data_IF_411139099478
#
_entry.id   IF_411139099478
#
_cell.length_a   1.000
_cell.length_b   1.000
_cell.length_c   1.000
_cell.angle_alpha   90.00
_cell.angle_beta   90.00
_cell.angle_gamma   90.00
#
_symmetry.space_group_name_H-M   'P 1'
#
loop_
_entity.id
_entity.type
_entity.pdbx_description
1 polymer ?
#
# COMPACT_ATOMS: atom_id res chain seq x y z
N UNK A 1 -10.94 36.20 11.75
CA UNK A 1 -10.13 36.02 12.24
C UNK A 1 -8.62 36.77 13.19
N UNK A 2 -8.02 38.01 12.82
CA UNK A 2 -7.35 38.80 13.76
C UNK A 2 -7.99 38.52 15.02
N UNK A 3 -9.32 38.95 15.55
CA UNK A 3 -9.97 39.09 16.36
C UNK A 3 -10.09 38.06 17.18
N UNK A 4 -9.41 36.74 16.80
CA UNK A 4 -10.00 35.50 17.31
C UNK A 4 -8.52 34.98 18.01
N UNK A 5 -7.54 35.45 17.23
CA UNK A 5 -6.10 35.55 17.90
C UNK A 5 -5.73 36.08 18.69
N UNK A 6 -6.15 37.40 19.62
CA UNK A 6 -5.75 38.47 20.31
C UNK A 6 -6.57 37.19 21.20
N UNK A 7 -7.35 36.53 21.47
CA UNK A 7 -7.90 35.58 22.80
C UNK A 7 -7.14 35.10 23.05
N UNK A 8 -6.39 34.28 22.19
CA UNK A 8 -5.22 33.36 22.82
C UNK A 8 -4.43 33.21 23.22
N UNK A 9 -4.07 34.39 22.93
CA UNK A 9 -2.29 34.89 23.19
C UNK A 9 -2.35 34.98 24.56
N UNK A 10 -3.23 34.65 25.54
CA UNK A 10 -3.52 35.42 27.35
C UNK A 10 -3.59 34.25 28.25
N UNK A 11 -3.08 32.87 27.23
CA UNK A 11 -3.38 31.81 28.08
C UNK A 11 -1.96 31.21 28.55
N UNK A 12 -1.58 31.17 29.85
CA UNK A 12 -0.50 31.05 30.56
C UNK A 12 0.10 29.62 30.69
N UNK A 13 1.18 29.29 30.73
CA UNK A 13 1.42 27.72 30.93
C UNK A 13 1.25 26.99 31.68
N UNK A 14 0.66 25.95 31.52
CA UNK A 14 -0.14 25.15 32.14
C UNK A 14 1.05 24.02 33.33
N UNK A 15 0.64 24.43 34.59
CA UNK A 15 1.33 23.38 35.62
C UNK A 15 0.27 22.23 36.27
N UNK A 16 0.79 21.35 36.21
CA UNK A 16 -0.15 20.27 36.55
C UNK A 16 -0.04 20.38 38.42
N UNK A 17 -1.71 20.35 38.87
CA UNK A 17 -1.69 20.47 39.89
C UNK A 17 -2.94 19.20 40.22
N UNK A 18 -2.78 18.48 41.04
CA UNK A 18 -3.77 17.62 41.82
C UNK A 18 -5.13 16.83 40.90
N UNK A 19 -5.37 15.29 41.49
CA UNK A 19 -6.42 14.55 40.40
C UNK A 19 -7.83 15.44 40.70
N UNK A 20 -8.17 15.99 41.18
CA UNK A 20 -9.63 16.29 41.39
C UNK A 20 -10.36 17.81 40.75
N UNK A 21 -9.11 18.49 40.38
CA UNK A 21 -8.65 19.74 39.31
C UNK A 21 -8.56 19.31 37.66
N UNK A 22 -7.62 18.48 37.54
CA UNK A 22 -7.63 17.90 36.48
C UNK A 22 -8.61 17.65 35.26
N UNK A 23 -10.11 17.19 36.10
CA UNK A 23 -11.34 16.87 35.13
C UNK A 23 -11.86 18.37 34.34
N UNK A 24 -11.58 19.64 34.97
CA UNK A 24 -12.57 20.77 34.55
C UNK A 24 -11.37 21.32 33.94
N UNK A 25 -9.70 21.31 34.09
CA UNK A 25 -8.96 21.88 33.38
C UNK A 25 -8.47 20.89 32.13
N UNK A 26 -8.16 19.58 32.05
CA UNK A 26 -8.41 18.71 31.23
C UNK A 26 -9.58 19.23 30.21
N UNK A 27 -10.40 19.11 29.85
CA UNK A 27 -12.00 19.79 29.86
C UNK A 27 -11.91 21.05 28.81
N UNK A 28 -10.93 22.27 29.66
CA UNK A 28 -10.87 23.05 28.92
C UNK A 28 -10.15 23.18 27.61
N UNK A 29 -8.81 22.60 28.41
CA UNK A 29 -7.49 22.24 27.70
C UNK A 29 -7.47 21.31 26.27
N UNK A 30 -8.56 20.18 26.57
CA UNK A 30 -8.83 19.53 25.74
C UNK A 30 -9.92 19.99 24.42
N UNK A 31 -10.69 21.03 24.66
CA UNK A 31 -11.28 21.99 24.19
C UNK A 31 -10.17 22.72 23.48
N UNK A 32 -9.91 23.52 23.99
CA UNK A 32 -8.75 24.68 23.44
C UNK A 32 -8.11 23.52 22.05
N UNK A 33 -7.00 22.13 22.47
CA UNK A 33 -6.36 21.76 21.44
C UNK A 33 -7.37 21.58 20.77
N UNK A 34 -8.61 20.51 20.86
CA UNK A 34 -9.44 20.29 19.90
C UNK A 34 -10.02 21.32 19.34
N UNK A 35 -10.18 22.41 19.31
CA UNK A 35 -10.90 23.54 19.08
C UNK A 35 -9.89 24.28 18.20
N UNK A 36 -8.81 24.09 18.32
CA UNK A 36 -7.28 24.44 17.08
C UNK A 36 -6.77 23.57 16.35
N UNK A 37 -7.15 22.33 16.43
CA UNK A 37 -6.98 21.41 15.33
C UNK A 37 -8.08 20.83 14.84
N UNK A 38 -9.21 21.27 15.30
CA UNK A 38 -10.83 21.31 14.12
C UNK A 38 -10.62 22.62 13.44
N UNK A 39 -10.51 23.64 13.45
CA UNK A 39 -9.61 25.16 12.31
C UNK A 39 -9.21 24.16 11.93
N UNK A 40 -8.14 23.71 12.07
CA UNK A 40 -6.75 23.29 11.43
C UNK A 40 -7.24 22.66 10.31
N UNK A 41 -8.33 21.18 10.58
CA UNK A 41 -8.95 20.44 10.17
C UNK A 41 -10.05 21.21 9.42
N UNK A 42 -10.58 21.98 9.70
CA UNK A 42 -12.22 23.01 8.61
C UNK A 42 -11.05 23.43 7.39
N UNK A 43 -10.30 24.32 7.62
CA UNK A 43 -9.50 24.90 7.01
C UNK A 43 -8.63 24.19 5.84
N UNK A 44 -8.25 22.98 6.50
CA UNK A 44 -7.25 22.23 5.08
C UNK A 44 -8.32 21.55 4.21
N UNK A 45 -9.33 21.04 4.71
CA UNK A 45 -10.80 20.32 3.94
C UNK A 45 -11.85 21.59 3.54
N UNK A 46 -11.52 22.71 3.40
CA UNK A 46 -12.69 23.06 3.31
C UNK A 46 -12.41 23.07 1.34
N UNK A 47 -13.01 23.27 0.69
CA UNK A 47 -12.97 22.90 -0.87
C UNK A 47 -12.27 24.63 -1.27
N UNK A 48 -12.83 25.71 -0.89
CA UNK A 48 -12.29 27.21 -1.11
C UNK A 48 -10.58 27.04 -0.91
N UNK A 49 -10.59 26.64 0.54
CA UNK A 49 -8.41 26.31 0.75
C UNK A 49 -8.25 25.52 0.17
N UNK A 50 -8.85 24.32 -0.93
CA UNK A 50 -8.02 23.24 -1.15
C UNK A 50 -7.22 23.63 -2.73
N UNK A 51 -8.18 24.29 -3.18
CA UNK A 51 -7.55 25.22 -4.51
C UNK A 51 -6.28 26.20 -4.13
N UNK A 52 -5.89 26.66 -2.73
CA UNK A 52 -5.05 27.35 -2.70
C UNK A 52 -4.20 26.41 -2.42
N UNK A 53 -3.89 25.04 -1.30
CA UNK A 53 -2.98 24.52 -1.17
C UNK A 53 -2.26 23.56 -2.30
N UNK A 54 -3.40 22.87 -3.52
CA UNK A 54 -2.93 22.83 -5.02
C UNK A 54 -2.40 23.56 -5.33
N UNK A 55 -2.56 24.73 -5.69
CA UNK A 55 -1.81 25.65 -6.25
C UNK A 55 0.08 25.68 -5.39
N UNK A 56 0.22 25.71 -3.83
CA UNK A 56 1.14 26.04 -3.76
C UNK A 56 2.04 24.64 -3.81
N UNK A 57 1.20 23.60 -3.42
CA UNK A 57 1.65 22.06 -4.02
C UNK A 57 2.45 22.58 -5.61
N UNK A 58 1.80 22.79 -6.44
CA UNK A 58 2.14 22.49 -7.91
C UNK A 58 3.36 23.77 -7.76
N UNK A 59 3.97 24.56 -7.35
CA UNK A 59 4.99 25.24 -7.46
C UNK A 59 6.25 24.29 -7.65
N UNK A 60 6.31 23.20 -6.85
CA UNK A 60 7.27 22.56 -6.66
C UNK A 60 7.79 21.35 -7.59
N UNK A 61 6.67 21.14 -8.73
CA UNK A 61 6.45 20.37 -9.35
C UNK A 61 5.48 19.94 -10.56
N UNK A 62 6.24 19.88 -12.05
CA UNK A 62 5.43 19.93 -13.31
C UNK A 62 4.21 18.93 -13.18
N UNK A 63 4.35 18.00 -12.65
CA UNK A 63 3.90 16.48 -12.76
C UNK A 63 3.05 15.95 -11.78
N UNK A 64 3.45 16.34 -10.51
CA UNK A 64 2.50 15.88 -9.12
C UNK A 64 1.78 16.96 -9.10
N UNK A 65 0.58 16.23 -8.75
CA UNK A 65 -1.21 16.76 -8.98
C UNK A 65 -1.69 16.71 -7.14
N UNK A 66 -1.88 17.43 -6.54
CA UNK A 66 -2.55 17.52 -5.20
C UNK A 66 -4.30 16.91 -5.37
N UNK A 67 -4.76 15.81 -4.85
CA UNK A 67 -5.68 15.24 -5.38
C UNK A 67 -7.14 15.23 -3.66
N UNK A 68 -6.42 15.51 -3.12
CA UNK A 68 -6.98 15.47 -1.83
C UNK A 68 -6.07 15.34 -0.29
N UNK A 69 -6.65 16.04 0.86
CA UNK A 69 -5.60 15.93 2.16
C UNK A 69 -6.85 15.65 3.08
N UNK A 70 -6.68 14.11 3.84
CA UNK A 70 -7.54 13.61 5.10
C UNK A 70 -6.64 13.87 6.46
N UNK A 71 -7.36 14.31 7.05
CA UNK A 71 -6.98 14.99 8.24
C UNK A 71 -7.26 13.94 9.72
N UNK A 72 -6.56 13.28 10.27
CA UNK A 72 -6.87 12.91 11.58
C UNK A 72 -5.78 13.47 13.12
N UNK A 73 -6.68 12.84 14.09
CA UNK A 73 -5.75 13.51 15.25
C UNK A 73 -5.72 12.40 16.21
N UNK A 74 -4.51 12.61 17.04
CA UNK A 74 -4.13 11.79 18.11
C UNK A 74 -3.60 12.97 19.32
N UNK A 75 -4.16 12.69 19.84
CA UNK A 75 -3.63 14.07 21.37
C UNK A 75 -4.01 15.16 20.83
N UNK A 76 -2.61 15.68 20.90
CA UNK A 76 -2.48 17.03 20.16
C UNK A 76 -1.82 16.95 19.11
N UNK A 77 -1.80 16.07 18.41
CA UNK A 77 -1.24 15.90 16.75
C UNK A 77 -1.99 16.02 15.88
N UNK A 78 -2.27 16.68 15.14
CA UNK A 78 -2.51 16.53 13.19
C UNK A 78 -1.87 15.79 12.53
N UNK A 79 -2.14 15.03 12.14
CA UNK A 79 -1.74 14.33 11.10
C UNK A 79 -2.53 14.27 9.80
N UNK A 80 -1.84 14.73 8.87
CA UNK A 80 -2.01 15.46 7.29
C UNK A 80 -1.71 13.78 6.54
N UNK A 81 -2.93 13.71 5.64
CA UNK A 81 -2.51 12.55 4.78
C UNK A 81 -2.61 13.04 3.04
N UNK A 82 -1.98 13.32 2.59
CA UNK A 82 -1.99 13.93 1.09
C UNK A 82 -1.96 12.95 -0.05
N UNK A 83 -2.80 13.04 -0.84
CA UNK A 83 -3.53 11.91 -1.94
C UNK A 83 -2.65 12.93 -3.19
N UNK A 84 -2.33 12.58 -3.88
CA UNK A 84 -0.89 13.08 -5.08
C UNK A 84 -1.28 12.07 -6.61
N UNK A 85 -1.75 12.34 -7.39
CA UNK A 85 -1.20 11.93 -8.69
C UNK A 85 0.25 12.48 -9.27
N UNK A 86 0.81 11.43 -9.85
CA UNK A 86 2.31 11.26 -9.56
C UNK A 86 2.20 10.87 -11.75
N UNK A 87 1.37 10.68 -12.19
CA UNK A 87 1.73 9.99 -13.79
C UNK A 87 2.39 8.72 -13.94
N UNK A 88 3.87 8.78 -14.68
CA UNK A 88 4.45 7.26 -14.89
C UNK A 88 5.56 7.09 -13.72
N UNK A 89 5.83 8.53 -12.81
CA UNK A 89 6.29 8.37 -11.67
C UNK A 89 5.86 7.43 -10.26
N UNK A 90 6.89 6.46 -9.55
CA UNK A 90 6.21 5.98 -8.27
C UNK A 90 5.97 7.77 -7.46
N UNK A 91 6.86 8.39 -7.40
CA UNK A 91 6.34 10.00 -6.88
C UNK A 91 6.84 10.49 -5.50
N UNK A 92 7.46 9.26 -4.82
CA UNK A 92 7.45 10.03 -3.32
C UNK A 92 8.70 11.50 -3.02
N UNK A 93 9.75 11.29 -4.11
CA UNK A 93 10.10 13.20 -4.01
C UNK A 93 9.61 13.52 -4.01
N UNK A 94 9.20 13.87 -5.27
CA UNK A 94 7.81 15.23 -5.89
C UNK A 94 7.03 15.46 -4.80
N UNK A 95 5.87 14.39 -4.40
CA UNK A 95 5.46 14.54 -3.23
C UNK A 95 5.71 15.36 -2.23
N UNK A 96 7.00 14.87 -1.43
CA UNK A 96 7.83 15.38 -0.23
C UNK A 96 8.23 16.66 -0.49
N UNK A 97 8.43 17.01 -1.84
CA UNK A 97 8.54 18.33 -2.16
C UNK A 97 7.82 19.66 -2.01
N UNK A 98 6.69 18.81 -2.21
CA UNK A 98 5.02 19.35 -2.66
C UNK A 98 4.19 19.78 -1.43
N UNK A 99 4.69 18.78 -0.51
CA UNK A 99 4.14 19.04 0.63
C UNK A 99 5.17 19.42 1.61
N UNK A 100 6.17 19.70 1.43
CA UNK A 100 6.74 20.53 2.08
C UNK A 100 6.28 22.18 2.24
N UNK A 101 6.10 22.73 0.83
CA UNK A 101 6.02 23.71 0.49
C UNK A 101 4.42 24.15 0.93
N UNK A 102 3.84 22.99 1.11
CA UNK A 102 2.23 22.94 1.94
C UNK A 102 2.11 23.70 2.95
N UNK A 103 3.49 22.90 3.88
CA UNK A 103 3.83 23.30 5.70
C UNK A 103 4.21 24.51 5.57
N UNK A 104 5.66 24.94 4.71
CA UNK A 104 5.95 26.52 4.97
C UNK A 104 4.26 27.24 4.51
N UNK A 105 3.87 27.19 4.41
CA UNK A 105 2.76 28.02 3.60
C UNK A 105 1.59 27.65 4.82
N UNK A 106 1.57 26.64 5.55
CA UNK A 106 0.64 26.46 6.87
C UNK A 106 0.86 26.99 7.99
N UNK A 107 2.36 27.04 7.95
CA UNK A 107 3.19 27.44 9.33
C UNK A 107 2.87 29.19 9.45
N UNK A 108 3.14 29.70 7.87
CA UNK A 108 2.38 31.00 8.23
C UNK A 108 1.48 31.72 8.40
N UNK A 109 0.16 30.78 7.63
CA UNK A 109 -1.13 31.21 8.22
C UNK A 109 -1.35 30.99 9.81
N UNK A 110 -0.55 30.03 10.32
CA UNK A 110 -1.22 29.15 11.47
C UNK A 110 0.35 29.01 12.72
N UNK A 111 0.89 30.43 12.85
CA UNK A 111 2.23 30.16 13.69
C UNK A 111 2.38 29.63 15.02
N UNK A 112 1.38 29.23 15.42
CA UNK A 112 1.00 28.35 16.80
C UNK A 112 1.15 26.42 16.79
N UNK A 113 1.30 26.43 14.88
CA UNK A 113 1.19 24.99 14.69
C UNK A 113 2.74 24.46 14.25
N UNK A 114 3.40 23.53 15.13
CA UNK A 114 5.33 23.00 14.57
C UNK A 114 4.56 22.20 13.96
N UNK A 115 5.67 22.32 12.77
CA UNK A 115 5.87 20.48 11.75
C UNK A 115 6.86 20.12 12.61
N UNK A 116 6.27 18.68 13.11
CA UNK A 116 7.38 17.76 13.34
C UNK A 116 8.25 16.93 12.71
N UNK A 117 7.38 16.65 11.47
CA UNK A 117 8.23 15.78 10.57
C UNK A 117 7.17 15.61 9.27
N UNK A 118 7.85 15.91 7.94
CA UNK A 118 6.75 15.49 6.49
C UNK A 118 6.32 13.76 6.57
N UNK A 119 6.67 12.34 7.21
CA UNK A 119 6.09 11.86 7.23
C UNK A 119 6.07 11.07 8.97
N UNK A 120 4.41 11.03 8.89
CA UNK A 120 3.91 10.70 10.22
C UNK A 120 3.28 9.47 10.18
N UNK A 121 3.83 8.41 9.10
CA UNK A 121 3.53 7.46 9.08
C UNK A 121 2.19 6.91 8.80
N UNK A 122 1.02 7.85 8.81
CA UNK A 122 0.03 8.21 8.50
C UNK A 122 -0.30 7.55 6.78
N UNK A 123 0.83 7.75 5.91
CA UNK A 123 1.46 7.42 4.72
C UNK A 123 1.29 5.92 4.64
N UNK A 124 1.22 5.75 5.75
CA UNK A 124 1.49 3.98 5.99
C UNK A 124 2.78 3.47 4.60
N UNK A 125 3.33 4.30 4.09
CA UNK A 125 4.80 4.11 3.25
C UNK A 125 5.34 2.89 4.13
N UNK A 126 5.97 1.51 3.14
CA UNK A 126 6.31 0.65 3.43
C UNK A 126 5.66 0.00 4.89
N UNK A 127 4.52 -0.02 5.34
CA UNK A 127 3.94 -0.51 6.44
C UNK A 127 2.45 -1.15 5.73
N UNK A 128 2.39 -2.42 6.23
CA UNK A 128 1.21 -3.23 6.37
C UNK A 128 0.29 -2.37 6.96
N UNK A 129 -0.67 -1.96 6.59
CA UNK A 129 -1.84 -0.97 7.53
C UNK A 129 -2.80 -1.31 6.71
N UNK A 130 -4.43 -1.28 7.46
CA UNK A 130 -5.39 -1.29 7.17
C UNK A 130 -5.93 -0.14 6.02
N UNK A 131 -5.54 1.36 6.13
CA UNK A 131 -5.83 2.43 5.36
C UNK A 131 -5.26 1.85 4.42
N UNK A 132 -4.73 0.87 3.95
CA UNK A 132 -4.33 0.61 2.74
C UNK A 132 -5.08 0.13 1.54
N UNK A 133 -6.29 -1.10 2.58
CA UNK A 133 -7.96 -1.59 1.96
C UNK A 133 -9.04 -0.32 1.91
N UNK A 134 -8.38 0.46 2.61
CA UNK A 134 -9.46 1.17 2.78
C UNK A 134 -9.34 2.28 1.78
N UNK A 135 -8.72 3.17 1.69
CA UNK A 135 -8.28 4.26 0.68
C UNK A 135 -7.29 3.81 -0.74
N UNK A 136 -6.84 2.68 -0.63
CA UNK A 136 -5.83 2.53 -1.70
C UNK A 136 -4.88 3.43 -1.35
N UNK A 137 -3.18 2.79 -1.74
CA UNK A 137 -1.97 3.84 -2.33
C UNK A 137 -1.48 2.65 -3.33
N UNK A 138 -0.64 4.32 -4.41
CA UNK A 138 0.03 4.05 -5.50
C UNK A 138 -1.52 3.59 -6.07
N UNK A 139 -1.39 2.20 -6.68
CA UNK A 139 -2.35 1.32 -7.97
C UNK A 139 -3.09 0.27 -7.16
N UNK A 140 -4.69 0.26 -7.36
CA UNK A 140 -5.19 -1.00 -6.91
C UNK A 140 -5.57 -1.46 -8.15
N UNK A 141 -5.79 -2.74 -8.36
CA UNK A 141 -6.00 -3.83 -9.45
C UNK A 141 -6.42 -5.41 -9.21
N UNK A 142 -7.51 -5.14 -9.88
CA UNK A 142 -8.10 -6.63 -9.86
C UNK A 142 -7.54 -7.31 -11.33
N UNK A 143 -6.97 -8.62 -11.01
CA UNK A 143 -7.70 -9.36 -12.12
C UNK A 143 -7.72 -11.20 -11.47
N UNK A 144 -8.38 -11.45 -12.74
CA UNK A 144 -8.98 -12.53 -12.98
C UNK A 144 -8.55 -13.83 -13.77
N UNK A 145 -9.46 -15.17 -13.78
CA UNK A 145 -9.66 -15.99 -15.16
C UNK A 145 -10.46 -16.71 -14.43
N UNK A 146 -10.70 -17.31 -15.49
CA UNK A 146 -11.60 -19.15 -15.72
C UNK A 146 -10.75 -19.96 -16.06
N UNK A 147 -10.61 -21.05 -15.48
CA UNK A 147 -9.69 -21.93 -15.68
C UNK A 147 -10.63 -23.42 -15.87
N UNK A 148 -10.34 -23.92 -17.58
CA UNK A 148 -11.30 -24.59 -17.80
C UNK A 148 -10.84 -25.95 -17.10
N UNK A 149 -11.81 -26.96 -16.55
CA UNK A 149 -11.80 -27.88 -15.64
C UNK A 149 -10.86 -28.97 -16.65
N UNK A 150 -11.07 -29.30 -17.38
CA UNK A 150 -9.70 -30.20 -18.49
C UNK A 150 -8.00 -29.43 -18.04
N UNK A 151 -8.16 -28.33 -18.24
CA UNK A 151 -6.78 -27.21 -17.54
C UNK A 151 -6.53 -27.38 -16.21
N UNK A 152 -7.41 -27.63 -15.10
CA UNK A 152 -7.40 -28.07 -13.42
C UNK A 152 -6.68 -29.78 -13.70
N UNK A 153 -7.58 -30.40 -14.53
CA UNK A 153 -6.73 -32.06 -14.25
C UNK A 153 -5.78 -31.82 -14.87
N UNK A 154 -5.20 -31.67 -16.36
CA UNK A 154 -4.01 -32.58 -17.11
C UNK A 154 -3.05 -31.32 -17.32
N UNK A 155 -3.22 -30.02 -16.43
CA UNK A 155 -2.02 -28.84 -16.34
C UNK A 155 -1.54 -29.12 -14.88
N UNK A 156 -2.71 -28.67 -14.26
CA UNK A 156 -2.60 -27.84 -12.64
C UNK A 156 -2.44 -29.52 -11.72
N UNK A 157 -2.94 -30.90 -12.50
CA UNK A 157 -2.74 -32.04 -11.91
C UNK A 157 -3.80 -32.19 -10.40
N UNK A 158 -4.76 -31.01 -10.21
CA UNK A 158 -5.91 -31.38 -9.47
C UNK A 158 -7.16 -31.18 -9.86
N UNK A 159 -8.24 -30.91 -8.54
CA UNK A 159 -9.29 -30.80 -9.05
C UNK A 159 -10.09 -29.33 -8.66
N UNK A 160 -11.36 -28.41 -9.07
CA UNK A 160 -11.67 -27.69 -8.82
C UNK A 160 -12.08 -27.23 -7.13
N UNK A 161 -12.54 -28.19 -7.04
CA UNK A 161 -12.94 -28.45 -5.74
C UNK A 161 -11.95 -28.63 -4.25
N UNK A 162 -11.06 -29.63 -4.89
CA UNK A 162 -9.40 -29.75 -3.92
C UNK A 162 -9.28 -27.90 -3.64
N UNK A 163 -8.87 -27.28 -4.60
CA UNK A 163 -8.61 -25.68 -4.77
C UNK A 163 -9.16 -24.57 -4.08
N UNK A 164 -10.92 -24.92 -4.42
CA UNK A 164 -11.61 -23.93 -3.63
C UNK A 164 -11.55 -24.12 -2.14
N UNK A 165 -11.30 -25.36 -1.72
CA UNK A 165 -11.42 -25.99 -0.43
C UNK A 165 -10.14 -25.52 0.32
N UNK A 166 -9.39 -25.70 -0.21
CA UNK A 166 -7.62 -25.40 -0.10
C UNK A 166 -7.68 -24.02 0.36
N UNK A 167 -7.87 -22.77 -0.53
CA UNK A 167 -8.07 -21.27 -0.30
C UNK A 167 -8.87 -21.47 0.49
N UNK A 168 -10.52 -21.49 1.04
CA UNK A 168 -10.84 -21.30 1.91
C UNK A 168 -10.07 -21.57 3.37
N UNK A 169 -9.03 -22.99 3.50
CA UNK A 169 -8.83 -23.17 4.31
C UNK A 169 -7.55 -22.75 5.03
N UNK A 170 -6.39 -22.48 3.88
CA UNK A 170 -5.64 -22.04 3.76
C UNK A 170 -4.94 -20.23 3.54
N UNK A 171 -5.64 -19.64 3.03
CA UNK A 171 -5.39 -18.37 2.27
C UNK A 171 -6.45 -17.60 3.00
N UNK A 172 -7.31 -18.28 3.59
CA UNK A 172 -8.68 -17.09 4.07
C UNK A 172 -8.93 -17.54 5.92
N UNK A 173 -9.34 -18.50 6.14
CA UNK A 173 -9.63 -18.89 7.22
C UNK A 173 -7.74 -18.77 8.14
N UNK A 174 -7.21 -19.32 7.79
CA UNK A 174 -5.44 -19.88 8.12
C UNK A 174 -4.93 -17.98 8.23
N UNK A 175 -5.03 -17.39 7.16
CA UNK A 175 -4.78 -16.07 7.29
C UNK A 175 -5.44 -14.89 8.31
N UNK A 176 -6.65 -15.34 8.82
CA UNK A 176 -7.14 -14.87 9.95
C UNK A 176 -7.03 -15.03 10.94
N UNK A 177 -7.11 -16.66 10.92
CA UNK A 177 -5.83 -17.24 12.83
C UNK A 177 -5.50 -16.43 12.78
N UNK A 178 -4.22 -16.41 11.60
CA UNK A 178 -2.83 -15.85 12.28
C UNK A 178 -2.96 -13.89 12.15
N UNK A 179 -3.69 -13.78 12.06
CA UNK A 179 -4.05 -11.69 12.52
C UNK A 179 -3.61 -11.13 11.16
N UNK A 180 -3.45 -12.03 10.13
CA UNK A 180 -2.82 -11.12 8.87
C UNK A 180 -3.61 -9.85 8.39
N UNK A 181 -2.85 -8.83 7.94
CA UNK A 181 -2.88 -7.87 7.65
C UNK A 181 -2.71 -7.80 5.82
N UNK A 182 -3.74 -8.57 5.29
CA UNK A 182 -3.23 -7.61 4.01
C UNK A 182 -3.10 -9.34 3.14
N UNK A 183 -2.53 -10.72 3.74
CA UNK A 183 -1.86 -11.94 3.47
C UNK A 183 -2.34 -12.23 3.30
N UNK A 184 -3.91 -12.61 2.46
CA UNK A 184 -4.72 -13.39 2.77
C UNK A 184 -4.56 -14.18 0.76
N UNK A 185 -3.66 -14.75 0.91
CA UNK A 185 -2.24 -15.26 -0.28
C UNK A 185 -1.44 -15.72 -0.11
N UNK A 186 -1.20 -17.01 -0.64
CA UNK A 186 -0.31 -17.68 -0.77
C UNK A 186 1.64 -17.21 -0.08
N UNK A 187 2.11 -16.29 -1.73
CA UNK A 187 2.91 -15.71 -1.84
C UNK A 187 3.31 -15.02 -2.71
N UNK A 188 1.69 -13.82 -2.82
CA UNK A 188 2.05 -12.78 -3.14
C UNK A 188 3.64 -12.06 -3.55
N UNK A 189 4.31 -12.09 -1.94
CA UNK A 189 5.27 -11.18 -1.77
C UNK A 189 7.01 -11.62 -2.52
N UNK A 190 6.75 -12.59 -3.11
CA UNK A 190 7.80 -13.35 -3.57
C UNK A 190 7.57 -13.09 -5.08
N UNK A 191 6.32 -12.84 -5.79
CA UNK A 191 6.62 -12.37 -7.04
C UNK A 191 6.23 -11.14 -7.64
N UNK A 192 6.03 -10.36 -6.31
CA UNK A 192 6.04 -8.91 -6.60
C UNK A 192 7.42 -8.66 -6.11
N UNK A 193 8.09 -8.90 -5.29
CA UNK A 193 9.85 -8.63 -4.86
C UNK A 193 10.43 -9.49 -6.22
N UNK A 194 10.62 -10.12 -6.87
CA UNK A 194 10.85 -10.63 -8.13
C UNK A 194 10.62 -9.64 -9.25
N UNK A 195 9.67 -8.80 -9.39
CA UNK A 195 9.47 -7.92 -10.44
C UNK A 195 9.89 -6.66 -9.83
N UNK A 196 9.83 -6.10 -8.87
CA UNK A 196 10.61 -5.19 -8.11
C UNK A 196 12.01 -5.08 -8.36
N UNK A 197 12.52 -5.83 -8.64
CA UNK A 197 13.81 -5.93 -8.52
C UNK A 197 14.52 -5.89 -9.88
N UNK A 198 13.59 -6.83 -10.94
CA UNK A 198 13.80 -7.38 -12.10
C UNK A 198 13.12 -5.23 -13.20
N UNK A 199 12.38 -5.06 -12.36
CA UNK A 199 12.19 -3.60 -13.23
C UNK A 199 12.28 -2.08 -12.14
N UNK A 200 13.44 -2.48 -11.24
CA UNK A 200 13.94 -1.28 -10.24
C UNK A 200 13.28 -0.77 -9.39
N UNK A 201 12.30 -1.00 -8.86
CA UNK A 201 11.02 -0.52 -8.05
C UNK A 201 11.82 -0.14 -6.94
N UNK A 202 11.46 0.70 -5.89
CA UNK A 202 11.63 -0.25 -4.58
C UNK A 202 11.21 -1.09 -3.74
N UNK A 203 12.37 -2.00 -3.47
CA UNK A 203 12.12 -2.90 -2.86
C UNK A 203 11.61 -3.36 -1.85
N UNK A 204 11.15 -2.18 -0.83
CA UNK A 204 11.13 -2.16 0.33
C UNK A 204 9.10 -1.75 0.21
N UNK A 205 8.58 -0.92 -0.64
CA UNK A 205 7.53 -0.88 -0.88
C UNK A 205 6.61 -2.33 -1.25
N UNK A 206 7.21 -3.76 -1.39
CA UNK A 206 6.78 -4.86 -1.55
C UNK A 206 6.12 -5.10 -0.08
N UNK A 207 6.70 -4.44 0.88
CA UNK A 207 5.47 -4.49 2.41
C UNK A 207 3.55 -4.18 2.19
N UNK A 208 3.84 -3.44 1.21
CA UNK A 208 1.94 -2.98 1.21
C UNK A 208 2.34 -3.18 -0.42
N UNK A 209 2.85 -2.91 -1.27
CA UNK A 209 2.33 -3.47 -2.89
C UNK A 209 2.03 -4.91 -2.93
N UNK A 210 2.72 -6.23 -2.14
CA UNK A 210 2.11 -7.33 -2.35
C UNK A 210 1.07 -7.78 -1.27
N UNK A 211 0.09 -6.91 -0.58
CA UNK A 211 -0.93 -6.90 -0.39
C UNK A 211 -1.90 -7.63 -1.09
N UNK A 212 -2.75 -8.61 -1.28
CA UNK A 212 -3.31 -9.14 -1.67
C UNK A 212 -4.59 -10.57 -1.00
N UNK A 213 -5.57 -10.06 -2.06
CA UNK A 213 -6.80 -11.83 -0.76
C UNK A 213 -6.54 -12.18 -2.60
N UNK A 214 -6.36 -13.59 -2.75
CA UNK A 214 -6.60 -14.61 -3.24
C UNK A 214 -8.33 -15.31 -3.27
N UNK A 215 -9.40 -15.36 -4.02
CA UNK A 215 -10.13 -15.91 -4.14
C UNK A 215 -10.64 -16.85 -5.22
N UNK A 216 -11.04 -18.16 -4.89
CA UNK A 216 -11.00 -19.29 -6.01
C UNK A 216 -12.85 -19.59 -5.47
N UNK A 217 -12.94 -20.17 -6.72
CA UNK A 217 -14.72 -20.08 -7.04
C UNK A 217 -14.99 -21.41 -8.01
N UNK A 218 -16.03 -22.31 -7.36
CA UNK A 218 -16.47 -23.03 -8.67
C UNK A 218 -17.53 -22.52 -9.36
N UNK A 219 -17.24 -22.64 -10.90
CA UNK A 219 -18.16 -22.26 -11.46
C UNK A 219 -18.64 -22.78 -12.91
N UNK A 220 -19.48 -22.26 -13.57
CA UNK A 220 -19.89 -23.33 -14.58
C UNK A 220 -20.68 -24.49 -14.31
N UNK A 221 -21.41 -24.53 -12.84
CA UNK A 221 -21.87 -25.95 -12.35
C UNK A 221 -20.66 -26.78 -11.58
N UNK A 222 -19.75 -25.80 -11.30
CA UNK A 222 -18.90 -26.55 -10.27
C UNK A 222 -17.88 -27.08 -11.35
N UNK A 223 -18.02 -27.16 -12.24
CA UNK A 223 -17.06 -27.90 -13.46
C UNK A 223 -15.36 -26.81 -13.19
N UNK A 224 -15.55 -25.81 -13.59
CA UNK A 224 -14.63 -24.63 -13.93
C UNK A 224 -14.10 -23.89 -12.60
N UNK A 225 -13.10 -23.53 -12.63
CA UNK A 225 -12.24 -22.70 -11.80
C UNK A 225 -12.32 -21.38 -12.03
N UNK A 226 -13.11 -20.32 -11.81
CA UNK A 226 -12.70 -19.02 -11.58
C UNK A 226 -11.59 -17.96 -10.55
N UNK A 227 -10.48 -17.87 -10.62
CA UNK A 227 -9.64 -17.52 -9.46
C UNK A 227 -9.21 -15.70 -10.01
N UNK A 228 -9.14 -15.29 -8.57
CA UNK A 228 -9.11 -13.79 -8.60
C UNK A 228 -8.18 -12.79 -7.56
N UNK A 229 -7.41 -12.20 -8.19
CA UNK A 229 -6.50 -11.29 -6.97
C UNK A 229 -7.10 -10.08 -7.29
N UNK A 230 -6.88 -9.27 -5.64
CA UNK A 230 -7.12 -8.26 -5.61
C UNK A 230 -6.08 -7.44 -4.80
N UNK A 231 -5.25 -6.58 -5.36
CA UNK A 231 -3.97 -5.96 -5.08
C UNK A 231 -4.47 -4.54 -4.75
N UNK A 232 -4.30 -3.67 -3.24
CA UNK A 232 -5.40 -2.62 -3.20
C UNK A 232 -4.15 -1.28 -3.39
N UNK A 233 -2.68 -1.95 -3.37
CA UNK A 233 -1.66 -0.61 -2.99
C UNK A 233 -0.36 -1.27 -3.82
N UNK A 234 -0.28 -1.31 -5.46
CA UNK A 234 0.59 -1.74 -6.06
C UNK A 234 1.29 -0.07 -6.13
N UNK A 235 2.43 -0.01 -5.73
CA UNK A 235 3.56 1.01 -5.56
C UNK A 235 4.46 0.85 -6.76
N UNK A 236 3.99 1.13 -8.19
CA UNK A 236 5.59 0.76 -9.30
C UNK A 236 5.16 2.39 -9.90
N UNK A 237 6.47 2.60 -10.79
CA UNK A 237 6.63 3.69 -11.65
C UNK A 237 7.80 3.22 -12.76
N UNK A 238 7.52 3.51 -13.97
CA UNK A 238 8.02 3.45 -15.06
C UNK A 238 9.46 4.40 -15.64
N UNK A 239 9.05 5.63 -14.47
CA UNK A 239 10.22 7.00 -14.65
C UNK A 239 11.17 6.86 -13.40
N UNK A 240 11.99 7.53 -13.07
CA UNK A 240 12.74 7.58 -12.07
C UNK A 240 13.53 6.45 -11.46
N UNK A 241 14.51 6.90 -10.53
CA UNK A 241 15.16 5.76 -9.46
C UNK A 241 15.68 4.43 -10.07
N UNK A 242 15.41 2.98 -9.71
CA UNK A 242 16.30 2.27 -10.72
C UNK A 242 16.02 1.93 -11.44
N UNK A 243 14.54 2.56 -12.45
CA UNK A 243 14.21 2.05 -13.81
C UNK A 243 15.12 2.67 -14.56
N UNK A 244 15.86 2.99 -14.70
CA UNK A 244 17.39 3.90 -15.42
C UNK A 244 18.68 3.03 -15.61
N UNK A 245 18.88 1.80 -14.52
CA UNK A 245 19.42 1.13 -14.69
C UNK A 245 19.32 -0.17 -16.19
N UNK A 246 20.56 0.02 -16.95
CA UNK A 246 20.36 -1.03 -17.87
C UNK A 246 19.42 -1.66 -17.79
N UNK A 247 19.96 -3.28 -17.13
CA UNK A 247 19.05 -4.52 -16.81
C UNK A 247 17.62 -4.09 -16.43
N UNK A 248 17.14 -3.00 -15.71
CA UNK A 248 15.91 -2.73 -15.26
C UNK A 248 15.51 -2.22 -16.51
N UNK A 249 16.04 -1.26 -17.06
CA UNK A 249 15.50 0.06 -18.30
C UNK A 249 15.06 -1.93 -19.21
N UNK A 250 16.15 -2.60 -20.07
CA UNK A 250 15.83 -3.84 -20.66
C UNK A 250 14.50 -4.17 -20.16
N UNK A 251 14.22 -4.84 -19.34
CA UNK A 251 12.80 -5.37 -18.81
C UNK A 251 11.70 -4.43 -18.85
N UNK A 252 11.48 -3.42 -18.54
CA UNK A 252 10.10 -2.53 -18.89
C UNK A 252 10.84 -2.28 -20.59
N UNK A 253 11.41 -2.18 -21.01
CA UNK A 253 11.32 -2.43 -22.42
C UNK A 253 10.48 -3.59 -23.20
N UNK A 254 11.57 -4.34 -22.89
CA UNK A 254 10.73 -5.93 -23.13
C UNK A 254 9.29 -6.20 -22.43
N UNK A 255 8.19 -5.48 -21.33
CA UNK A 255 7.15 -5.43 -20.90
C UNK A 255 6.73 -4.46 -22.04
N UNK A 256 7.06 -3.30 -22.51
CA UNK A 256 6.36 -2.48 -23.50
C UNK A 256 5.88 -0.90 -22.53
N UNK A 257 6.68 -0.95 -21.40
CA UNK A 257 6.03 0.34 -20.45
C UNK A 257 7.27 0.89 -20.26
N UNK A 258 8.28 0.87 -20.59
CA UNK A 258 9.45 1.77 -20.84
C UNK A 258 9.30 3.25 -20.71
N UNK A 259 9.27 3.83 -19.74
CA UNK A 259 9.44 5.72 -19.62
C UNK A 259 8.46 6.19 -19.30
N UNK A 260 7.92 7.24 -19.89
CA UNK A 260 7.11 8.07 -19.59
C UNK A 260 5.72 7.62 -20.60
N UNK A 261 4.72 7.01 -20.87
CA UNK A 261 3.38 7.59 -21.38
C UNK A 261 3.23 9.23 -22.14
N UNK A 262 3.79 9.42 -23.13
CA UNK A 262 3.10 10.90 -23.35
C UNK A 262 1.45 11.55 -23.83
N UNK A 263 1.04 10.62 -24.26
CA UNK A 263 -0.29 10.67 -24.66
C UNK A 263 -1.29 10.34 -23.85
N UNK A 264 -0.87 9.80 -22.48
CA UNK A 264 -1.52 9.34 -21.75
C UNK A 264 -0.91 9.16 -20.30
N UNK A 265 -0.77 10.06 -19.70
CA UNK A 265 0.37 10.00 -18.47
C UNK A 265 0.12 9.19 -17.30
N UNK A 266 0.83 8.05 -16.86
CA UNK A 266 0.46 7.30 -15.56
C UNK A 266 0.03 5.95 -16.77
N UNK A 267 0.13 5.70 -17.97
CA UNK A 267 -0.61 4.69 -18.26
C UNK A 267 0.39 3.34 -18.69
N UNK A 268 1.57 4.05 -18.63
CA UNK A 268 2.90 2.70 -18.37
C UNK A 268 2.88 2.19 -16.85
N UNK A 269 2.99 3.36 -15.87
CA UNK A 269 2.99 2.79 -14.23
C UNK A 269 1.61 1.91 -13.90
N UNK A 270 0.28 2.39 -14.61
CA UNK A 270 -0.98 1.26 -14.69
C UNK A 270 -0.60 -0.13 -15.44
N UNK A 271 -0.30 0.01 -16.14
CA UNK A 271 -0.23 -1.47 -17.09
C UNK A 271 0.75 -2.18 -16.65
N UNK A 272 2.24 -1.86 -16.14
CA UNK A 272 2.95 -2.19 -15.06
C UNK A 272 2.34 -3.22 -13.74
N UNK A 273 1.50 -2.15 -13.46
CA UNK A 273 0.70 -2.64 -11.84
C UNK A 273 -0.31 -3.97 -12.08
N UNK A 274 -0.61 -3.46 -13.50
CA UNK A 274 -1.49 -4.68 -14.26
C UNK A 274 -0.59 -6.13 -14.50
N UNK A 275 0.36 -5.98 -14.76
CA UNK A 275 1.32 -6.98 -14.88
C UNK A 275 2.17 -7.84 -13.77
N UNK A 276 2.14 -6.99 -12.98
CA UNK A 276 2.46 -7.19 -11.19
C UNK A 276 1.10 -8.22 -10.83
N UNK A 277 -0.13 -7.70 -10.96
CA UNK A 277 -1.19 -8.43 -10.55
C UNK A 277 -1.56 -9.57 -11.19
N UNK A 278 -1.00 -9.79 -12.67
CA UNK A 278 -1.42 -10.55 -13.19
C UNK A 278 -0.64 -11.62 -12.99
N UNK A 279 0.73 -11.72 -13.16
CA UNK A 279 2.23 -12.29 -12.46
C UNK A 279 1.88 -13.20 -10.89
N UNK A 280 0.87 -11.92 -10.23
CA UNK A 280 0.32 -12.79 -8.48
C UNK A 280 -0.37 -13.78 -9.26
N UNK A 281 -1.70 -13.10 -9.49
CA UNK A 281 -2.70 -14.26 -9.66
C UNK A 281 -1.76 -15.38 -11.04
N UNK A 282 -1.03 -15.51 -11.64
CA UNK A 282 -0.19 -16.91 -11.96
C UNK A 282 0.42 -17.39 -10.91
N UNK A 283 1.52 -17.27 -10.30
CA UNK A 283 2.07 -17.74 -9.38
C UNK A 283 1.39 -18.40 -7.97
N UNK A 284 -0.27 -17.31 -7.80
CA UNK A 284 -0.44 -18.07 -6.66
C UNK A 284 -1.97 -19.36 -7.27
N UNK A 285 -2.00 -19.11 -8.74
CA UNK A 285 -2.88 -20.70 -8.95
C UNK A 285 -1.30 -21.45 -9.08
N UNK A 286 -0.03 -21.53 -9.44
CA UNK A 286 0.66 -22.39 -9.52
C UNK A 286 0.98 -23.29 -8.05
N UNK A 287 0.91 -22.17 -7.56
CA UNK A 287 1.27 -22.75 -6.04
C UNK A 287 0.40 -23.48 -5.44
N UNK A 288 -0.64 -22.82 -5.18
CA UNK A 288 -2.14 -23.55 -4.67
C UNK A 288 -1.93 -24.82 -5.62
N UNK A 289 -2.28 -25.11 -6.25
CA UNK A 289 -2.23 -26.34 -7.44
C UNK A 289 -1.13 -27.45 -6.69
N UNK A 290 0.00 -26.88 -6.83
CA UNK A 290 1.18 -27.82 -6.21
C UNK A 290 1.04 -28.28 -4.74
N UNK A 291 0.47 -27.47 -3.95
CA UNK A 291 0.19 -27.94 -2.63
C UNK A 291 -1.20 -28.78 -2.76
N UNK A 292 -2.13 -28.46 -3.48
CA UNK A 292 -3.29 -29.16 -3.61
C UNK A 292 -3.11 -30.40 -4.03
N UNK A 293 -1.96 -30.92 -4.91
CA UNK A 293 -1.77 -32.18 -5.68
C UNK A 293 -0.41 -32.96 -4.43
N UNK A 294 0.13 -31.98 -3.76
CA UNK A 294 0.99 -32.95 -2.42
C UNK A 294 2.39 -32.81 -3.15
N UNK A 295 2.48 -31.90 -4.36
CA UNK A 295 3.69 -31.45 -5.02
C UNK A 295 4.76 -31.07 -4.40
N UNK A 296 4.59 -29.87 -3.47
CA UNK A 296 5.17 -29.35 -3.00
C UNK A 296 6.47 -29.54 -2.36
N UNK A 297 6.39 -30.43 -1.67
CA UNK A 297 7.05 -31.17 -0.14
C UNK A 297 8.33 -31.93 -1.53
N UNK A 298 7.76 -32.55 -2.17
CA UNK A 298 8.53 -33.45 -2.75
C UNK A 298 9.28 -32.48 -3.86
N UNK A 299 9.30 -31.19 -4.31
CA UNK A 299 10.06 -30.18 -4.80
C UNK A 299 11.00 -30.06 -4.25
N UNK A 300 10.47 -29.31 -2.98
CA UNK A 300 11.33 -29.01 -2.10
C UNK A 300 12.69 -29.60 -1.72
N UNK A 301 12.16 -31.21 -1.30
CA UNK A 301 13.14 -32.61 -0.73
C UNK A 301 14.14 -32.15 -2.04
N UNK A 302 13.69 -32.28 -3.09
CA UNK A 302 14.20 -33.27 -4.86
C UNK A 302 14.88 -31.72 -4.79
N UNK A 303 15.01 -29.92 -4.61
CA UNK A 303 16.31 -29.21 -5.44
C UNK A 303 16.63 -28.51 -3.85
N UNK A 304 16.35 -28.56 -2.69
CA UNK A 304 16.48 -27.41 -1.94
C UNK A 304 17.47 -28.28 -0.52
N UNK A 305 17.43 -28.97 -0.08
CA UNK A 305 18.18 -30.61 0.41
C UNK A 305 19.04 -31.00 0.06
N UNK A 306 20.15 -31.15 0.61
CA UNK A 306 21.50 -32.09 0.50
C UNK A 306 21.14 -33.58 0.72
N UNK A 307 21.01 -34.31 0.07
CA UNK A 307 20.82 -35.54 0.30
C UNK A 307 21.43 -36.51 1.35
N UNK A 308 21.59 -35.80 2.70
CA UNK A 308 22.46 -36.83 3.06
C UNK A 308 21.03 -37.55 4.45
N UNK A 309 21.08 -38.19 3.91
CA UNK A 309 19.90 -38.94 5.03
C UNK A 309 20.62 -39.27 6.26
N UNK A 310 19.73 -38.61 7.47
CA UNK A 310 20.32 -39.10 8.44
C UNK A 310 20.29 -40.20 9.50
N UNK A 311 19.64 -40.97 8.14
CA UNK A 311 20.12 -42.88 8.73
C UNK A 311 21.40 -43.38 9.29
N UNK A 312 22.03 -42.60 9.09
CA UNK A 312 23.75 -43.65 9.21
C UNK A 312 24.19 -42.47 10.59
N UNK A 313 23.33 -41.53 11.20
CA UNK A 313 24.27 -40.63 12.89
C UNK A 313 23.25 -41.99 13.81
N UNK A 314 22.86 -42.69 13.86
CA UNK A 314 22.71 -43.38 14.86
C UNK A 314 23.04 -44.75 15.06
N UNK A 315 24.14 -45.28 14.61
CA UNK A 315 25.53 -45.66 14.93
C UNK A 315 26.64 -45.25 15.01
N UNK A 316 27.10 -45.19 16.11
CA UNK A 316 28.40 -44.53 17.14
C UNK A 316 27.81 -44.41 18.12
#
# INVERSE_FOLDING_TARGET
MRRWREKIRSSTPLHVVGLTEIFAICGLVASLIYLLSFFGIAFVQSPDNFDTLSVVFSRSTRFGRLQGVKCALAGRNLYMRFTCSTGDAMGMNMISKGVQHVLDYLEEDFPDMDVVSISGNFCSDKKSAAVNWIEGRGKSVVCEAIIREEVVQKVLKTNVQSLVELNVIKNLAGSAVAGALGGFNAHASNIVSAIFIATGQDPAQNVESSQCITMLEAVNGGRDLHISVTMPSIEVGTVGGGTQLASQSACLDLLGVKGANRESPGSNARLLATVVAGAVLAGELSLISAQAAGHLVQSHMKYNRSRKDMSNAAAC
#
